data_IF_011155816046
#
_entry.id   IF_011155816046
#
_cell.length_a   1.000
_cell.length_b   1.000
_cell.length_c   1.000
_cell.angle_alpha   90.00
_cell.angle_beta   90.00
_cell.angle_gamma   90.00
#
_symmetry.space_group_name_H-M   'P 1'
#
loop_
_entity.id
_entity.type
_entity.pdbx_description
1 polymer ?
#
# COMPACT_ATOMS: atom_id res chain seq x y z
N UNK A 1 31.90 23.45 80.42
CA UNK A 1 31.17 24.06 81.39
C UNK A 1 29.84 23.98 81.03
N UNK A 2 28.74 22.94 81.42
CA UNK A 2 27.04 23.01 82.11
C UNK A 2 26.33 23.97 81.82
N UNK A 3 25.19 23.14 81.32
CA UNK A 3 23.87 23.64 81.75
C UNK A 3 22.99 23.96 80.72
N UNK A 4 21.75 22.55 80.73
CA UNK A 4 20.59 22.17 80.98
C UNK A 4 19.41 22.61 79.88
N UNK A 5 18.75 21.66 79.41
CA UNK A 5 17.21 22.33 79.59
C UNK A 5 16.10 21.06 78.76
N UNK A 6 16.20 19.81 78.94
CA UNK A 6 15.40 18.97 78.36
C UNK A 6 13.75 20.25 78.53
N UNK A 7 12.78 19.46 77.34
CA UNK A 7 12.17 18.52 77.36
C UNK A 7 11.47 18.41 75.94
N UNK A 8 11.39 17.49 74.70
CA UNK A 8 9.93 16.43 74.92
C UNK A 8 10.21 15.92 73.51
N UNK A 9 10.47 14.34 73.90
CA UNK A 9 10.12 13.12 73.47
C UNK A 9 8.59 13.22 72.82
N UNK A 10 7.93 12.51 72.14
CA UNK A 10 8.13 11.46 71.19
C UNK A 10 7.09 11.46 69.69
N UNK A 11 7.78 10.94 68.47
CA UNK A 11 6.75 10.33 68.16
C UNK A 11 7.83 9.84 66.59
N UNK A 12 8.41 8.21 66.66
CA UNK A 12 8.76 7.78 65.72
C UNK A 12 7.17 7.74 64.39
N UNK A 13 8.14 7.33 63.62
CA UNK A 13 8.36 6.01 62.33
C UNK A 13 8.82 6.56 60.57
N UNK A 14 9.65 5.67 60.96
CA UNK A 14 10.77 4.93 59.88
C UNK A 14 9.88 5.13 58.01
N UNK A 15 10.74 5.64 57.61
CA UNK A 15 10.73 5.47 55.89
C UNK A 15 11.85 5.66 55.13
N UNK A 16 13.09 4.72 55.62
CA UNK A 16 14.30 4.93 54.63
C UNK A 16 13.92 4.47 53.19
N UNK A 17 14.09 4.98 52.49
CA UNK A 17 14.06 4.98 50.63
C UNK A 17 15.50 5.31 50.10
N UNK A 18 16.67 4.90 49.85
CA UNK A 18 17.62 5.00 48.91
C UNK A 18 17.12 4.96 47.65
N UNK A 19 17.52 6.27 46.94
CA UNK A 19 17.15 6.64 45.42
C UNK A 19 18.15 5.89 44.44
N UNK A 20 18.29 4.48 44.57
CA UNK A 20 19.33 3.94 43.24
C UNK A 20 18.57 3.66 42.13
N UNK A 21 19.48 4.54 41.44
CA UNK A 21 19.51 4.26 39.96
C UNK A 21 18.99 2.59 39.72
N UNK A 22 17.75 2.15 38.32
CA UNK A 22 18.36 1.18 37.98
C UNK A 22 17.43 1.47 36.58
N UNK A 23 18.51 1.38 36.00
CA UNK A 23 18.89 1.02 34.46
C UNK A 23 17.96 -0.48 34.38
N UNK A 24 16.62 -0.19 33.55
CA UNK A 24 16.12 -1.23 33.00
C UNK A 24 14.90 -0.48 31.80
N UNK A 25 15.10 -0.45 30.83
CA UNK A 25 14.46 -0.01 29.39
C UNK A 25 14.93 -0.96 28.72
N UNK A 26 14.41 -2.70 28.90
CA UNK A 26 14.41 -3.78 28.47
C UNK A 26 13.60 -4.28 28.75
N UNK A 27 12.50 -4.39 27.92
CA UNK A 27 10.96 -5.49 27.92
C UNK A 27 9.86 -4.68 26.86
N UNK A 28 9.83 -4.77 26.18
CA UNK A 28 8.72 -5.94 24.82
C UNK A 28 8.59 -5.55 23.75
N UNK A 29 8.00 -6.58 22.96
CA UNK A 29 8.14 -6.91 21.55
C UNK A 29 6.66 -5.87 21.33
N UNK A 30 7.49 -4.72 21.62
CA UNK A 30 5.87 -3.36 20.83
C UNK A 30 4.97 -3.89 20.33
N UNK A 31 3.60 -4.63 20.42
CA UNK A 31 2.45 -5.19 19.29
C UNK A 31 2.43 -4.46 18.06
N UNK A 32 3.04 -4.77 16.85
CA UNK A 32 2.96 -3.70 16.14
C UNK A 32 1.66 -3.59 15.15
N UNK A 33 0.76 -4.09 15.67
CA UNK A 33 -0.81 -3.82 15.12
C UNK A 33 -1.15 -2.31 15.81
N UNK A 34 -0.61 -1.83 17.06
CA UNK A 34 -0.90 -0.61 17.47
C UNK A 34 -0.91 0.40 16.52
N UNK A 35 0.31 0.54 15.99
CA UNK A 35 0.43 1.76 15.27
C UNK A 35 -0.04 1.65 13.62
N UNK A 36 -0.35 -0.08 13.42
CA UNK A 36 -1.05 0.45 12.10
C UNK A 36 -2.56 0.54 12.29
N UNK A 37 -2.95 0.66 13.29
CA UNK A 37 -4.44 1.01 13.58
C UNK A 37 -4.93 2.23 13.36
N UNK A 38 -4.18 2.99 14.07
CA UNK A 38 -3.72 4.43 13.88
C UNK A 38 -3.63 4.84 12.78
N UNK A 39 -2.86 4.35 12.11
CA UNK A 39 -2.56 4.57 10.89
C UNK A 39 -4.34 4.47 9.85
N UNK A 40 -4.69 3.55 9.76
CA UNK A 40 -5.55 2.61 8.99
C UNK A 40 -6.93 3.92 9.82
N UNK A 41 -7.36 4.21 11.14
CA UNK A 41 -7.91 5.31 11.33
C UNK A 41 -8.13 6.51 10.75
N UNK A 42 -6.78 6.87 10.98
CA UNK A 42 -6.12 8.34 9.95
C UNK A 42 -7.18 8.30 8.83
N UNK A 43 -6.39 7.46 8.34
CA UNK A 43 -6.90 7.16 6.87
C UNK A 43 -8.30 7.43 6.81
N UNK A 44 -9.44 6.20 7.23
CA UNK A 44 -10.60 6.37 7.05
C UNK A 44 -11.35 7.78 7.62
N UNK A 45 -10.64 8.70 8.44
CA UNK A 45 -10.89 10.03 8.71
C UNK A 45 -10.84 11.05 7.96
N UNK A 46 -10.16 10.94 7.21
CA UNK A 46 -9.52 12.11 6.51
C UNK A 46 -9.24 12.00 4.59
N UNK A 47 -9.93 10.17 4.17
CA UNK A 47 -9.86 9.93 3.62
C UNK A 47 -11.31 10.18 2.78
N UNK A 48 -12.11 10.81 2.64
CA UNK A 48 -13.51 11.29 2.03
C UNK A 48 -13.38 10.65 0.42
N UNK A 49 -14.62 10.40 -0.26
CA UNK A 49 -14.97 10.15 -1.17
C UNK A 49 -14.33 10.93 -2.06
N UNK A 50 -14.36 11.83 -2.11
CA UNK A 50 -13.56 13.35 -2.97
C UNK A 50 -12.20 13.35 -3.31
N UNK A 51 -11.40 12.67 -2.23
CA UNK A 51 -10.24 12.97 -2.21
C UNK A 51 -9.38 11.83 -2.21
N UNK A 52 -9.37 10.81 -2.14
CA UNK A 52 -9.31 9.17 -1.78
C UNK A 52 -8.41 8.59 -1.74
N UNK A 53 -7.34 9.12 -2.91
CA UNK A 53 -6.04 7.62 -3.55
C UNK A 53 -5.12 8.12 -3.08
N UNK A 54 -5.05 10.05 -3.28
CA UNK A 54 -3.90 10.63 -3.40
C UNK A 54 -2.83 10.74 -1.81
N UNK A 55 -3.75 10.75 -0.66
CA UNK A 55 -3.47 10.72 0.22
C UNK A 55 -2.54 9.12 0.90
N UNK A 56 -3.63 8.53 0.50
CA UNK A 56 -2.84 6.84 0.27
C UNK A 56 -1.97 6.63 -0.43
N UNK A 57 -1.68 7.26 -1.45
CA UNK A 57 -0.58 7.37 -2.52
C UNK A 57 0.45 7.71 -1.86
N UNK A 58 0.98 9.10 -1.19
CA UNK A 58 1.72 9.38 -0.44
C UNK A 58 1.72 8.83 0.49
N UNK A 59 1.04 8.24 1.65
CA UNK A 59 1.33 7.30 2.68
C UNK A 59 2.26 6.32 1.97
N UNK A 60 1.73 5.43 1.10
CA UNK A 60 2.23 4.29 0.87
C UNK A 60 4.14 4.55 0.71
N UNK A 61 3.89 5.62 -0.50
CA UNK A 61 5.27 6.02 -0.79
C UNK A 61 6.49 6.46 -0.02
N UNK A 62 5.54 7.01 1.47
CA UNK A 62 6.53 7.54 2.66
C UNK A 62 6.90 6.83 3.23
N UNK A 63 5.91 5.54 3.48
CA UNK A 63 6.32 4.48 3.99
C UNK A 63 7.76 3.34 3.20
N UNK A 64 7.74 2.98 2.26
CA UNK A 64 8.60 2.18 1.37
C UNK A 64 9.90 3.54 1.39
N UNK A 65 9.61 4.78 1.42
CA UNK A 65 10.80 5.62 1.32
C UNK A 65 11.86 5.95 2.57
N UNK A 66 10.55 5.97 3.64
CA UNK A 66 11.23 5.81 4.77
C UNK A 66 12.05 4.41 5.71
N UNK A 67 11.50 3.51 4.85
CA UNK A 67 11.82 2.01 5.51
C UNK A 67 11.96 1.06 4.40
N UNK A 68 12.93 0.89 3.94
CA UNK A 68 13.00 -0.12 2.55
C UNK A 68 12.76 -1.35 2.95
N UNK A 69 12.39 -2.18 3.76
CA UNK A 69 12.25 -3.15 4.56
C UNK A 69 11.26 -3.51 5.53
N UNK A 70 10.26 -2.11 5.13
CA UNK A 70 8.39 -2.58 5.11
C UNK A 70 7.45 -3.04 4.26
N UNK A 71 7.09 -4.26 4.42
CA UNK A 71 6.46 -4.97 3.28
C UNK A 71 4.97 -4.19 3.39
N UNK A 72 4.43 -3.19 2.18
CA UNK A 72 3.10 -2.48 2.65
C UNK A 72 1.95 -3.13 3.52
N UNK A 73 1.38 -2.87 3.97
CA UNK A 73 0.13 -3.47 4.95
C UNK A 73 -0.84 -3.94 3.92
N UNK A 74 -1.31 -4.94 3.84
CA UNK A 74 -2.33 -5.52 2.50
C UNK A 74 -3.64 -4.51 2.63
N UNK A 75 -3.59 -4.27 4.09
CA UNK A 75 -4.85 -3.67 3.98
C UNK A 75 -5.35 -2.47 3.42
N UNK A 76 -3.93 -1.63 3.37
CA UNK A 76 -3.40 -0.32 2.36
C UNK A 76 -3.81 -0.26 1.34
N UNK A 77 -3.17 -1.60 0.45
CA UNK A 77 -3.26 -2.59 -1.02
C UNK A 77 -4.93 -2.44 -1.39
N UNK A 78 -5.40 -3.41 -0.47
CA UNK A 78 -6.66 -3.45 -0.45
C UNK A 78 -7.72 -1.89 -0.38
N UNK A 79 -7.40 -1.59 0.21
CA UNK A 79 -8.43 -0.79 -0.11
C UNK A 79 -8.42 0.86 -0.87
N UNK A 80 -6.94 0.80 -1.69
CA UNK A 80 -6.62 1.02 -2.89
C UNK A 80 -7.37 0.69 -4.00
N UNK A 81 -7.37 -0.59 -4.39
CA UNK A 81 -7.77 -1.41 -5.02
C UNK A 81 -9.12 -0.97 -4.92
N UNK A 82 -9.74 -1.49 -4.14
CA UNK A 82 -11.47 -1.18 -4.35
C UNK A 82 -11.98 0.00 -4.58
N UNK A 83 -11.21 1.06 -3.88
CA UNK A 83 -11.55 2.81 -4.37
C UNK A 83 -11.44 2.83 -5.96
N UNK A 84 -10.31 2.33 -6.40
CA UNK A 84 -9.85 2.48 -7.50
C UNK A 84 -10.80 1.90 -8.68
N UNK A 85 -11.29 0.78 -8.11
CA UNK A 85 -12.61 -0.19 -8.92
C UNK A 85 -14.05 0.42 -8.91
N UNK A 86 -14.18 1.44 -7.41
CA UNK A 86 -15.33 2.02 -7.38
C UNK A 86 -15.56 3.13 -8.74
N UNK A 87 -14.01 3.52 -8.59
CA UNK A 87 -14.30 5.05 -9.36
C UNK A 87 -13.68 5.00 -10.81
N UNK A 88 -13.59 3.67 -11.41
CA UNK A 88 -12.77 3.34 -12.74
C UNK A 88 -11.77 4.10 -13.24
N UNK A 89 -10.49 4.28 -12.32
CA UNK A 89 -9.74 5.13 -11.91
C UNK A 89 -8.27 4.59 -12.12
N UNK A 90 -8.49 4.55 -14.12
CA UNK A 90 -7.21 4.14 -14.62
C UNK A 90 -5.50 4.27 -14.39
N UNK A 91 -5.89 5.85 -13.82
CA UNK A 91 -4.89 6.68 -13.59
C UNK A 91 -3.93 6.76 -12.08
N UNK A 92 -5.27 6.14 -11.02
CA UNK A 92 -4.90 5.51 -10.08
C UNK A 92 -4.37 4.34 -9.78
N UNK A 93 -4.60 3.49 -10.65
CA UNK A 93 -3.57 2.34 -11.02
C UNK A 93 -2.36 2.40 -11.77
N UNK A 94 -2.39 3.38 -12.31
CA UNK A 94 -0.88 3.91 -13.01
C UNK A 94 -0.02 4.24 -12.10
N UNK A 95 -0.52 5.52 -11.08
CA UNK A 95 0.08 6.17 -10.02
C UNK A 95 0.48 5.25 -9.06
N UNK A 96 -0.40 4.30 -8.31
CA UNK A 96 -0.33 2.73 -7.81
C UNK A 96 0.99 1.90 -8.12
N UNK A 97 1.23 1.53 -9.80
CA UNK A 97 2.08 0.50 -9.99
C UNK A 97 3.14 1.75 -10.25
N UNK A 98 3.51 2.83 -10.58
CA UNK A 98 4.80 3.74 -10.37
C UNK A 98 5.15 3.67 -9.26
N UNK A 99 4.78 3.39 -7.86
CA UNK A 99 4.84 3.60 -6.86
C UNK A 99 5.57 1.98 -6.33
N UNK A 100 4.66 1.27 -6.62
CA UNK A 100 5.15 -0.10 -6.74
C UNK A 100 7.03 -0.77 -7.53
N UNK A 101 7.29 0.02 -8.78
CA UNK A 101 8.20 -0.28 -9.52
C UNK A 101 8.85 0.68 -8.97
N UNK A 102 9.12 1.75 -8.82
CA UNK A 102 10.06 2.34 -7.85
C UNK A 102 10.60 2.26 -6.83
N UNK A 103 9.92 1.27 -5.92
CA UNK A 103 10.22 0.93 -4.79
C UNK A 103 10.62 -1.13 -4.95
N UNK A 104 11.01 -1.60 -6.31
CA UNK A 104 11.00 -2.77 -6.42
C UNK A 104 9.93 -4.04 -6.01
N UNK A 105 8.90 -3.52 -5.60
CA UNK A 105 7.61 -4.78 -5.53
C UNK A 105 7.19 -5.19 -6.38
N UNK A 106 7.97 -5.69 -7.39
CA UNK A 106 7.46 -6.35 -8.38
C UNK A 106 6.16 -7.15 -8.11
N UNK A 107 6.61 -8.48 -7.70
CA UNK A 107 4.89 -9.41 -7.35
C UNK A 107 3.84 -8.28 -6.70
N UNK A 108 4.19 -7.36 -5.99
CA UNK A 108 2.52 -6.91 -6.11
C UNK A 108 2.23 -5.99 -7.08
N UNK A 109 3.15 -5.07 -7.56
CA UNK A 109 3.10 -4.10 -9.20
C UNK A 109 2.18 -5.44 -10.21
N UNK A 110 2.64 -6.76 -10.32
CA UNK A 110 2.56 -7.52 -10.96
C UNK A 110 1.09 -8.11 -10.71
N UNK A 111 0.09 -7.85 -9.45
CA UNK A 111 -0.86 -8.41 -8.68
C UNK A 111 -1.49 -7.67 -9.02
N UNK A 112 -1.59 -5.95 -9.07
CA UNK A 112 -2.08 -4.81 -9.66
C UNK A 112 -2.52 -4.70 -11.05
N UNK A 113 -1.35 -5.60 -11.74
CA UNK A 113 -1.42 -4.80 -13.14
C UNK A 113 -2.49 -6.08 -13.56
N UNK A 114 -2.19 -7.34 -13.19
CA UNK A 114 -3.53 -8.47 -13.44
C UNK A 114 -4.83 -8.30 -13.16
N UNK A 115 -4.73 -7.87 -12.13
CA UNK A 115 -6.48 -7.52 -11.35
C UNK A 115 -6.97 -6.13 -12.59
N UNK A 116 -6.23 -4.89 -12.54
CA UNK A 116 -6.58 -3.89 -13.50
C UNK A 116 -6.85 -4.98 -15.09
N UNK A 117 -6.08 -5.44 -15.99
CA UNK A 117 -6.33 -5.87 -16.67
C UNK A 117 -7.94 -7.09 -16.65
N UNK A 118 -8.16 -7.47 -15.47
CA UNK A 118 -9.65 -8.78 -15.44
C UNK A 118 -10.11 -7.92 -15.11
N UNK A 119 -10.42 -6.96 -14.05
CA UNK A 119 -11.59 -6.29 -13.75
C UNK A 119 -11.76 -5.26 -14.60
N UNK A 120 -11.38 -4.60 -15.68
CA UNK A 120 -11.76 -3.63 -16.76
C UNK A 120 -12.06 -3.96 -18.13
N UNK A 121 -12.70 -4.92 -18.25
CA UNK A 121 -12.32 -5.86 -19.49
C UNK A 121 -13.62 -5.02 -20.75
N UNK A 122 -14.64 -4.58 -19.64
CA UNK A 122 -15.58 -3.92 -20.74
C UNK A 122 -15.24 -2.74 -21.45
N UNK A 123 -14.64 -1.73 -20.67
CA UNK A 123 -14.39 -0.36 -20.67
C UNK A 123 -12.54 -0.55 -21.74
N UNK A 124 -12.02 -1.41 -21.47
CA UNK A 124 -10.52 -1.33 -22.14
C UNK A 124 -11.02 -2.21 -23.42
N UNK A 125 -11.85 -2.99 -23.99
CA UNK A 125 -12.10 -3.48 -25.39
C UNK A 125 -13.13 -2.94 -25.72
N UNK A 126 -14.27 -2.20 -25.40
CA UNK A 126 -15.30 -1.57 -26.58
C UNK A 126 -14.79 -0.61 -26.97
N UNK A 127 -14.42 -0.56 -28.38
CA UNK A 127 -13.67 0.94 -29.33
C UNK A 127 -14.61 2.40 -29.08
N UNK A 128 -15.99 2.47 -28.68
CA UNK A 128 -16.98 3.67 -28.56
C UNK A 128 -16.89 3.99 -27.17
N UNK A 129 -16.19 3.06 -26.06
CA UNK A 129 -15.31 4.03 -24.60
C UNK A 129 -14.29 4.62 -25.01
N UNK A 130 -13.56 3.86 -25.52
CA UNK A 130 -11.89 4.35 -26.40
C UNK A 130 -12.17 6.02 -26.84
N UNK A 131 -13.24 5.50 -27.72
CA UNK A 131 -12.73 7.11 -28.18
C UNK A 131 -13.42 8.30 -27.73
N UNK A 132 -14.49 7.72 -26.48
CA UNK A 132 -14.49 9.20 -25.75
C UNK A 132 -13.66 10.09 -25.04
N UNK A 133 -14.08 11.65 -25.35
CA UNK A 133 -13.29 12.46 -24.55
C UNK A 133 -12.79 12.42 -23.37
N UNK A 134 -11.60 12.48 -23.01
CA UNK A 134 -11.35 11.62 -21.76
C UNK A 134 -11.23 10.24 -21.15
N UNK A 135 -11.38 9.39 -22.46
CA UNK A 135 -10.94 8.06 -22.51
C UNK A 135 -9.64 7.66 -21.94
N UNK A 136 -9.88 7.27 -21.04
CA UNK A 136 -8.38 6.76 -19.79
C UNK A 136 -7.85 5.51 -20.99
N UNK A 137 -6.49 5.53 -21.18
CA UNK A 137 -6.05 4.60 -21.51
C UNK A 137 -5.24 3.79 -20.63
N UNK A 138 -4.87 2.26 -20.65
CA UNK A 138 -4.29 1.47 -20.17
C UNK A 138 -2.75 2.78 -19.94
N UNK A 139 -2.14 2.46 -18.71
CA UNK A 139 -0.59 2.50 -18.73
C UNK A 139 0.60 1.35 -19.32
N UNK A 140 0.40 1.45 -20.42
CA UNK A 140 0.88 0.46 -21.13
C UNK A 140 2.46 0.25 -20.97
N UNK A 141 3.26 1.92 -20.71
CA UNK A 141 4.60 1.75 -20.28
C UNK A 141 4.51 1.46 -19.37
N UNK A 142 3.92 1.16 -18.44
CA UNK A 142 3.80 0.50 -16.70
C UNK A 142 3.90 -0.64 -17.22
N UNK A 143 3.59 -1.26 -17.63
CA UNK A 143 3.38 -2.97 -17.90
C UNK A 143 4.24 -3.42 -18.66
N UNK A 144 4.98 -2.60 -20.07
CA UNK A 144 6.16 -3.17 -20.41
C UNK A 144 7.42 -2.76 -19.07
N UNK A 145 7.33 -1.87 -18.82
CA UNK A 145 8.61 -2.13 -18.12
C UNK A 145 8.63 -2.73 -16.98
N UNK A 146 7.40 -3.28 -16.15
CA UNK A 146 6.83 -4.35 -15.14
C UNK A 146 7.30 -5.43 -16.03
N UNK A 147 7.00 -5.50 -17.11
CA UNK A 147 7.14 -7.54 -17.87
C UNK A 147 8.88 -6.88 -18.04
N UNK A 148 9.48 -5.90 -18.18
CA UNK A 148 10.99 -5.93 -18.64
C UNK A 148 11.94 -6.66 -17.17
N UNK A 149 10.90 -5.93 -16.23
CA UNK A 149 11.70 -6.39 -14.58
C UNK A 149 11.76 -7.81 -14.48
N UNK A 150 10.32 -8.71 -14.66
CA UNK A 150 10.22 -9.82 -14.41
C UNK A 150 10.72 -10.41 -14.95
N UNK A 151 11.31 -10.03 -16.60
CA UNK A 151 12.67 -10.92 -17.66
C UNK A 151 13.50 -10.87 -17.10
N UNK A 152 14.41 -10.04 -16.51
CA UNK A 152 15.39 -9.72 -15.75
C UNK A 152 15.80 -10.53 -14.23
N UNK A 153 14.57 -10.94 -13.54
CA UNK A 153 14.56 -11.24 -12.05
C UNK A 153 14.50 -12.95 -12.34
N UNK A 154 15.02 -13.94 -11.63
CA UNK A 154 15.22 -15.67 -11.55
C UNK A 154 14.72 -15.74 -10.45
N UNK A 155 13.52 -14.88 -9.81
CA UNK A 155 13.48 -15.55 -8.62
C UNK A 155 11.80 -16.48 -8.80
N UNK A 156 11.88 -17.71 -7.92
CA UNK A 156 10.89 -18.55 -8.63
C UNK A 156 9.30 -18.43 -8.66
N UNK A 157 9.00 -17.17 -7.48
CA UNK A 157 8.07 -16.33 -6.96
C UNK A 157 7.56 -15.33 -8.46
N UNK A 158 8.56 -14.98 -9.06
CA UNK A 158 8.51 -13.89 -10.06
C UNK A 158 8.30 -15.10 -11.55
N UNK A 159 8.29 -15.79 -11.60
CA UNK A 159 8.16 -16.65 -12.31
C UNK A 159 6.98 -16.76 -12.29
N UNK A 160 6.18 -17.06 -11.43
CA UNK A 160 4.89 -17.31 -11.82
C UNK A 160 3.58 -15.76 -11.83
N UNK A 161 4.43 -14.57 -11.46
CA UNK A 161 4.04 -13.29 -11.63
C UNK A 161 4.09 -13.27 -12.98
N UNK A 162 5.51 -13.11 -13.56
CA UNK A 162 5.22 -12.89 -15.04
C UNK A 162 4.58 -13.98 -16.17
N UNK A 163 4.15 -15.33 -15.45
CA UNK A 163 3.17 -16.11 -16.24
C UNK A 163 1.59 -15.38 -16.36
N UNK A 164 1.33 -15.08 -14.93
CA UNK A 164 0.74 -14.44 -14.69
C UNK A 164 0.28 -12.93 -15.70
N UNK A 165 1.03 -12.47 -15.67
CA UNK A 165 0.85 -11.06 -16.37
C UNK A 165 0.83 -11.19 -18.03
N UNK A 166 2.01 -12.05 -18.52
CA UNK A 166 2.06 -12.51 -19.91
C UNK A 166 0.66 -12.93 -20.20
N UNK A 167 -0.30 -14.08 -19.56
CA UNK A 167 -1.49 -14.49 -19.91
C UNK A 167 -2.79 -13.28 -19.74
N UNK A 168 -2.66 -12.42 -18.92
CA UNK A 168 -3.49 -11.37 -18.77
C UNK A 168 -3.03 -10.38 -19.68
N UNK A 169 -2.28 -9.67 -19.99
CA UNK A 169 -1.80 -9.05 -21.53
C UNK A 169 -2.53 -9.80 -22.43
N UNK A 170 -2.11 -11.00 -22.90
CA UNK A 170 -2.48 -11.73 -24.24
C UNK A 170 -4.10 -11.84 -23.86
N UNK A 171 -4.32 -12.43 -22.76
CA UNK A 171 -6.57 -12.20 -23.20
C UNK A 171 -6.63 -10.65 -23.58
N UNK A 172 -6.46 -9.62 -22.64
CA UNK A 172 -6.74 -8.37 -22.97
C UNK A 172 -6.56 -8.03 -24.33
N UNK A 173 -5.70 -8.35 -25.33
CA UNK A 173 -5.53 -8.05 -26.76
C UNK A 173 -6.13 -8.75 -27.15
N UNK A 174 -6.32 -10.42 -26.78
CA UNK A 174 -7.65 -11.17 -27.62
C UNK A 174 -8.89 -10.24 -27.48
N UNK A 175 -9.41 -9.92 -26.42
CA UNK A 175 -10.61 -9.61 -26.03
C UNK A 175 -11.04 -8.49 -26.79
N UNK A 176 -9.45 -7.72 -26.82
CA UNK A 176 -9.75 -6.58 -28.03
C UNK A 176 -10.38 -6.42 -29.34
N UNK A 177 -9.46 -7.50 -29.80
CA UNK A 177 -9.48 -7.89 -30.98
C UNK A 177 -10.77 -8.58 -31.43
N UNK A 178 -11.26 -9.31 -30.69
CA UNK A 178 -12.82 -9.62 -30.69
C UNK A 178 -13.57 -8.66 -30.74
N UNK A 179 -13.82 -7.81 -30.19
CA UNK A 179 -14.83 -6.79 -29.87
C UNK A 179 -14.72 -6.28 -30.95
N UNK A 180 -13.51 -5.50 -31.78
CA UNK A 180 -13.57 -4.52 -32.62
C UNK A 180 -14.17 -5.30 -34.18
N UNK A 181 -13.93 -6.46 -34.16
CA UNK A 181 -14.36 -7.40 -35.40
C UNK A 181 -16.14 -7.62 -34.75
N UNK A 182 -16.93 -7.52 -34.15
CA UNK A 182 -18.06 -7.59 -33.65
C UNK A 182 -18.64 -6.42 -34.28
N UNK A 183 -17.76 -5.22 -33.72
CA UNK A 183 -18.31 -4.14 -34.25
C UNK A 183 -18.28 -3.90 -35.82
N UNK A 184 -17.23 -4.47 -36.54
CA UNK A 184 -17.24 -4.05 -38.13
C UNK A 184 -17.98 -5.02 -39.10
N UNK A 185 -18.98 -5.92 -38.02
CA UNK A 185 -20.10 -6.94 -38.78
C UNK A 185 -21.42 -6.30 -38.15
N UNK A 186 -21.19 -5.25 -37.52
CA UNK A 186 -22.68 -4.65 -37.43
C UNK A 186 -22.77 -3.58 -38.35
N UNK A 187 -21.79 -2.95 -38.81
CA UNK A 187 -22.02 -1.90 -39.76
C UNK A 187 -22.00 -2.59 -41.28
#
# INVERSE_FOLDING_TARGET
PVGQGIDSLDAVMSGSGSVAATSQFLGAPQDQSQPWGLLKDFLKRFDDRTCNYRLRLIVTDTLLTERRNICVPQWLLDSFKNDLIERKSFQGYADLLHILLKHELISDASGIAIEMLQTWKILLTDPRERQKSGAMCIPYNMLDALASKLETQHDHGLLEAKAGLEQAIQHHFASMRQESLMLTRKM
#
